data_IF_748285292756
#
_entry.id   IF_748285292756
#
_cell.length_a   1.000
_cell.length_b   1.000
_cell.length_c   1.000
_cell.angle_alpha   90.00
_cell.angle_beta   90.00
_cell.angle_gamma   90.00
#
_symmetry.space_group_name_H-M   'P 1'
#
loop_
_entity.id
_entity.type
_entity.pdbx_description
1 polymer ?
#
# COMPACT_ATOMS: atom_id res chain seq x y z
N UNK A 1 13.83 -8.18 23.39
CA UNK A 1 13.25 -6.86 22.40
C UNK A 1 14.66 -6.72 21.83
N UNK A 2 15.12 -6.36 20.46
CA UNK A 2 16.09 -5.80 19.77
C UNK A 2 15.87 -4.53 19.25
N UNK A 3 14.56 -4.25 19.10
CA UNK A 3 14.08 -2.71 18.18
C UNK A 3 12.98 -1.90 19.08
N UNK A 4 13.10 -0.93 19.14
CA UNK A 4 11.90 0.18 19.18
C UNK A 4 11.33 -0.14 17.79
N UNK A 5 9.84 -0.32 18.13
CA UNK A 5 9.42 -0.37 16.60
C UNK A 5 7.98 0.80 17.43
N UNK A 6 7.63 1.71 16.19
CA UNK A 6 6.27 2.47 16.01
C UNK A 6 5.83 1.86 14.74
N UNK A 7 4.28 1.98 14.77
CA UNK A 7 3.38 1.56 14.16
C UNK A 7 2.57 2.39 13.95
N UNK A 8 1.88 3.44 12.97
CA UNK A 8 0.97 4.46 12.69
C UNK A 8 0.08 3.92 11.37
N UNK A 9 -1.32 4.30 11.99
CA UNK A 9 -2.22 4.19 11.49
C UNK A 9 -1.88 5.76 10.45
N UNK A 10 -1.33 5.38 8.78
CA UNK A 10 -1.33 6.51 8.04
C UNK A 10 -2.88 7.34 8.01
N UNK A 11 -2.95 8.77 7.51
CA UNK A 11 -3.97 9.67 7.47
C UNK A 11 -5.00 9.02 6.47
N UNK A 12 -6.31 9.02 7.23
CA UNK A 12 -7.21 8.68 6.26
C UNK A 12 -7.71 7.26 6.50
N UNK A 13 -7.02 6.65 7.21
CA UNK A 13 -7.37 5.19 7.94
C UNK A 13 -7.04 5.15 9.57
N UNK A 14 -7.31 3.74 9.96
CA UNK A 14 -7.44 3.77 11.46
C UNK A 14 -8.23 4.75 12.26
N UNK A 15 -7.57 5.21 13.61
CA UNK A 15 -8.16 6.14 14.10
C UNK A 15 -7.65 7.58 13.96
N UNK A 16 -6.17 7.55 12.66
CA UNK A 16 -5.65 8.85 12.56
C UNK A 16 -6.91 9.96 11.93
N UNK A 17 -6.58 11.40 11.69
CA UNK A 17 -7.41 11.78 11.17
C UNK A 17 -7.57 11.75 9.45
N UNK A 18 -8.41 12.08 9.08
CA UNK A 18 -9.37 11.94 7.93
C UNK A 18 -9.53 13.74 6.82
N UNK A 19 -8.50 13.95 6.69
CA UNK A 19 -9.02 15.54 6.12
C UNK A 19 -9.53 15.30 4.95
N UNK A 20 -10.26 16.25 4.73
CA UNK A 20 -10.68 16.87 3.13
C UNK A 20 -10.05 16.71 2.64
N UNK A 21 -9.95 15.82 1.08
CA UNK A 21 -9.42 16.29 0.04
C UNK A 21 -9.26 17.35 -0.28
N UNK A 22 -8.03 17.77 -1.02
CA UNK A 22 -8.21 18.75 -2.13
C UNK A 22 -8.48 18.14 -3.64
N UNK A 23 -8.66 19.59 -4.08
CA UNK A 23 -9.20 18.88 -5.61
C UNK A 23 -8.50 18.51 -6.61
N UNK A 24 -7.01 18.61 -6.55
CA UNK A 24 -5.80 18.16 -7.00
C UNK A 24 -5.89 16.60 -6.00
N UNK A 25 -5.92 16.30 -5.05
CA UNK A 25 -6.05 15.30 -4.46
C UNK A 25 -4.76 15.22 -3.69
N UNK A 26 -4.16 15.89 -3.78
CA UNK A 26 -2.46 15.92 -3.17
C UNK A 26 -2.12 15.85 -1.76
N UNK A 27 -3.32 15.93 -0.66
CA UNK A 27 -3.53 15.50 0.66
C UNK A 27 -3.34 14.13 0.65
N UNK A 28 -3.53 13.24 0.20
CA UNK A 28 -3.89 11.86 0.47
C UNK A 28 -2.39 11.23 -0.74
N UNK A 29 -1.22 11.98 -1.81
CA UNK A 29 -0.06 11.71 -2.25
C UNK A 29 0.56 11.29 -1.29
N UNK A 30 1.40 10.15 -1.68
CA UNK A 30 2.33 9.01 -0.46
C UNK A 30 3.58 10.00 -0.12
N UNK A 31 4.03 11.38 -1.18
CA UNK A 31 4.64 11.97 -0.62
C UNK A 31 4.37 12.84 0.64
N UNK A 32 3.14 13.08 0.69
CA UNK A 32 2.31 13.93 1.86
C UNK A 32 2.13 12.86 3.08
N UNK A 33 2.05 11.86 2.69
CA UNK A 33 1.87 10.74 3.45
C UNK A 33 3.40 10.53 4.00
N UNK A 34 4.70 10.30 3.37
CA UNK A 34 5.46 10.10 4.29
C UNK A 34 5.75 11.50 5.01
N UNK A 35 5.69 12.33 4.73
CA UNK A 35 5.70 13.83 5.67
C UNK A 35 5.30 13.66 6.99
N UNK A 36 4.20 12.86 7.01
CA UNK A 36 3.27 12.53 8.14
C UNK A 36 3.97 11.71 8.93
N UNK A 37 4.74 10.13 8.58
CA UNK A 37 5.54 9.43 9.19
C UNK A 37 6.64 9.78 9.18
N UNK A 38 7.34 11.20 8.91
CA UNK A 38 8.96 11.80 9.35
C UNK A 38 8.21 12.36 10.20
N UNK A 39 7.22 13.07 10.53
CA UNK A 39 7.16 14.03 11.54
C UNK A 39 6.91 13.69 12.69
N UNK A 40 6.09 12.27 12.71
CA UNK A 40 5.78 11.23 14.17
C UNK A 40 7.40 11.07 14.67
N UNK A 41 7.95 10.29 14.03
CA UNK A 41 9.29 9.37 14.34
C UNK A 41 10.74 11.09 14.61
N UNK A 42 10.36 12.29 13.76
CA UNK A 42 11.07 13.94 14.06
C UNK A 42 10.52 13.85 16.02
N UNK A 43 9.13 13.95 15.84
CA UNK A 43 8.63 14.05 17.41
C UNK A 43 8.86 13.09 18.66
N UNK A 44 9.22 11.76 18.25
CA UNK A 44 9.74 10.62 19.07
C UNK A 44 11.24 10.44 19.06
N UNK A 45 12.13 11.69 18.67
CA UNK A 45 13.82 11.90 18.60
C UNK A 45 14.23 11.15 18.06
N UNK A 46 13.63 10.28 16.51
CA UNK A 46 14.33 9.73 15.75
C UNK A 46 14.60 10.21 14.15
N UNK A 47 15.98 10.32 13.70
CA UNK A 47 16.26 11.02 12.60
C UNK A 47 16.40 10.29 11.89
N UNK A 48 16.61 9.13 11.99
CA UNK A 48 17.12 8.31 11.00
C UNK A 48 16.92 6.43 11.62
N UNK A 49 15.96 5.41 10.11
CA UNK A 49 15.10 4.77 10.90
C UNK A 49 15.31 3.58 9.89
N UNK A 50 14.62 2.43 10.22
CA UNK A 50 14.67 1.65 9.07
C UNK A 50 12.58 1.34 8.64
N UNK A 51 12.72 1.46 7.66
CA UNK A 51 11.27 1.88 7.35
C UNK A 51 10.92 0.16 6.73
N UNK A 52 9.32 -0.50 6.99
CA UNK A 52 8.92 -1.13 6.46
C UNK A 52 7.32 -1.09 6.44
N UNK A 53 7.29 -1.30 4.96
CA UNK A 53 5.57 -1.18 4.32
C UNK A 53 4.94 -2.08 4.02
N UNK A 54 3.58 -2.08 3.96
CA UNK A 54 2.91 -3.41 3.27
C UNK A 54 1.69 -2.84 2.78
N UNK A 55 1.15 -3.08 1.16
CA UNK A 55 0.69 -2.70 0.28
C UNK A 55 0.75 -0.72 0.49
N UNK A 56 -0.11 -0.12 0.62
CA UNK A 56 -0.29 1.02 1.25
C UNK A 56 1.01 2.05 1.90
N UNK A 57 1.17 1.20 2.82
CA UNK A 57 2.12 1.37 3.61
C UNK A 57 3.63 1.27 2.75
N UNK A 58 3.37 0.32 2.04
CA UNK A 58 5.12 -0.08 1.31
C UNK A 58 4.85 1.28 0.29
N UNK A 59 3.27 1.91 -0.25
CA UNK A 59 3.76 2.93 -1.19
C UNK A 59 4.49 4.33 0.02
N UNK A 60 3.93 4.60 0.81
CA UNK A 60 4.31 5.53 1.77
C UNK A 60 6.30 5.07 1.66
N UNK A 61 6.11 4.12 1.66
CA UNK A 61 7.85 3.70 2.39
C UNK A 61 8.67 4.15 1.53
N UNK A 62 8.59 3.01 0.42
CA UNK A 62 9.30 4.06 -0.93
C UNK A 62 9.34 5.33 -0.98
N UNK A 63 8.35 5.98 -1.32
CA UNK A 63 8.21 7.41 -1.72
C UNK A 63 9.12 8.05 -0.44
N UNK A 64 9.36 7.97 0.55
CA UNK A 64 9.56 8.51 1.59
C UNK A 64 11.50 7.52 1.31
N UNK A 65 11.13 7.00 1.39
CA UNK A 65 13.25 6.15 0.57
C UNK A 65 13.49 7.04 -0.75
N UNK A 66 12.89 7.77 -1.42
CA UNK A 66 13.44 8.53 -2.81
C UNK A 66 13.20 9.83 -2.14
N UNK A 67 12.53 10.46 -1.34
CA UNK A 67 12.45 11.68 -1.27
C UNK A 67 13.23 12.60 -0.03
N UNK A 68 13.63 11.69 0.70
CA UNK A 68 14.31 11.70 2.19
C UNK A 68 14.79 10.61 2.40
N UNK A 69 16.25 10.57 1.38
CA UNK A 69 17.13 9.25 1.61
C UNK A 69 17.97 9.20 2.90
N UNK A 70 17.98 10.29 3.65
CA UNK A 70 18.95 10.82 4.96
C UNK A 70 18.36 9.84 5.97
N UNK A 71 16.78 10.17 5.94
CA UNK A 71 16.07 9.20 7.23
C UNK A 71 15.95 8.04 6.93
N UNK A 72 15.99 7.09 6.13
CA UNK A 72 15.68 5.88 5.66
C UNK A 72 17.12 4.68 5.68
N UNK A 73 17.14 4.07 6.82
CA UNK A 73 18.66 3.62 6.47
C UNK A 73 18.30 1.93 6.16
N UNK A 74 17.51 1.65 6.33
CA UNK A 74 16.97 0.25 5.69
C UNK A 74 15.47 0.41 5.43
N UNK A 75 15.39 -0.45 3.95
CA UNK A 75 13.72 -0.26 3.89
C UNK A 75 13.32 -2.18 3.55
N UNK A 76 11.93 -2.44 3.97
CA UNK A 76 11.57 -3.61 3.23
C UNK A 76 9.97 -3.44 2.76
N UNK A 77 9.50 -3.57 1.84
CA UNK A 77 8.55 -3.49 1.08
C UNK A 77 7.78 -5.03 0.94
N UNK A 78 6.45 -5.32 1.20
CA UNK A 78 5.67 -6.23 1.50
C UNK A 78 4.39 -6.17 0.12
N UNK A 79 4.68 -7.03 -0.57
CA UNK A 79 3.70 -7.12 -1.59
C UNK A 79 3.33 -6.14 -2.79
N UNK A 80 4.38 -5.54 -3.20
CA UNK A 80 4.25 -4.42 -4.16
C UNK A 80 4.65 -4.20 -5.17
N UNK A 81 4.45 -3.91 -6.23
CA UNK A 81 5.93 -2.79 -7.26
C UNK A 81 5.37 -1.46 -7.35
N UNK A 82 5.79 -0.52 -7.77
CA UNK A 82 5.46 0.71 -8.27
C UNK A 82 4.30 1.00 -8.51
N UNK A 83 3.97 2.42 -8.01
CA UNK A 83 2.41 3.07 -8.55
C UNK A 83 2.55 3.18 -10.05
N UNK A 84 3.88 3.28 -10.27
CA UNK A 84 3.78 3.87 -11.57
C UNK A 84 3.71 2.43 -13.14
N UNK A 85 4.57 1.02 -12.13
CA UNK A 85 4.30 -0.17 -12.57
C UNK A 85 2.91 -1.00 -12.92
N UNK A 86 2.20 -0.70 -11.84
CA UNK A 86 0.42 -0.71 -11.49
C UNK A 86 -0.11 -0.27 -12.58
N UNK A 87 0.05 1.14 -13.11
CA UNK A 87 -0.70 1.20 -14.27
C UNK A 87 -0.15 1.07 -15.56
N UNK A 88 1.15 0.96 -15.59
CA UNK A 88 2.14 1.08 -16.72
C UNK A 88 1.92 -0.23 -17.56
N UNK A 89 1.56 -1.41 -16.51
CA UNK A 89 1.68 -2.43 -16.87
C UNK A 89 0.72 -3.45 -16.87
N UNK A 90 -0.59 -2.48 -17.43
CA UNK A 90 -1.50 -2.87 -16.83
C UNK A 90 -2.38 -4.06 -18.57
N UNK A 91 -3.12 -4.80 -17.63
CA UNK A 91 -3.92 -5.67 -18.82
C UNK A 91 -5.39 -6.13 -18.94
N UNK A 92 -6.19 -6.48 -19.49
CA UNK A 92 -7.45 -6.74 -19.38
C UNK A 92 -7.82 -7.61 -18.60
N UNK A 93 -6.72 -8.38 -17.97
CA UNK A 93 -6.79 -9.59 -17.02
C UNK A 93 -6.45 -8.90 -15.53
N UNK A 94 -5.33 -8.25 -15.74
CA UNK A 94 -5.19 -7.27 -14.77
C UNK A 94 -5.73 -6.07 -13.89
N UNK A 95 -6.90 -5.79 -15.23
CA UNK A 95 -8.35 -4.50 -14.94
C UNK A 95 -8.97 -4.95 -14.04
N UNK A 96 -9.18 -6.99 -14.72
CA UNK A 96 -10.61 -7.27 -13.69
C UNK A 96 -10.06 -7.95 -12.71
N UNK A 97 -8.47 -8.13 -12.50
CA UNK A 97 -8.09 -8.98 -11.25
C UNK A 97 -8.26 -8.20 -10.31
N UNK A 98 -7.93 -6.87 -10.28
CA UNK A 98 -7.70 -5.37 -9.74
C UNK A 98 -8.49 -4.11 -10.14
N UNK A 99 -9.93 -4.23 -9.96
CA UNK A 99 -10.55 -4.04 -10.96
C UNK A 99 -11.24 -2.08 -10.03
N UNK A 100 -10.59 -2.61 -8.37
CA UNK A 100 -10.67 -1.39 -7.66
C UNK A 100 -9.54 -0.60 -7.44
N UNK A 101 -8.31 -0.58 -8.32
CA UNK A 101 -7.73 0.33 -8.87
C UNK A 101 -8.09 1.31 -9.57
N UNK A 102 -8.90 0.71 -10.38
CA UNK A 102 -10.04 2.01 -11.48
C UNK A 102 -11.59 2.30 -11.26
N UNK A 103 -11.86 1.29 -10.27
CA UNK A 103 -13.00 2.02 -9.76
C UNK A 103 -12.84 3.33 -8.46
N UNK A 104 -12.09 2.94 -7.42
CA UNK A 104 -11.63 4.04 -6.65
C UNK A 104 -10.87 5.25 -7.21
N UNK A 105 -10.81 5.17 -8.24
CA UNK A 105 -10.27 6.54 -9.11
C UNK A 105 -11.53 7.36 -9.74
N UNK A 106 -12.63 6.98 -10.00
CA UNK A 106 -13.54 7.29 -10.59
C UNK A 106 -14.01 8.42 -9.25
N UNK A 107 -14.78 9.86 -10.34
CA UNK A 107 -15.21 10.77 -9.49
C UNK A 107 -16.07 10.74 -8.41
N UNK A 108 -15.93 11.25 -7.28
CA UNK A 108 -17.06 11.24 -6.70
C UNK A 108 -18.27 11.93 -6.70
N UNK A 109 -19.50 11.28 -6.11
CA UNK A 109 -19.69 10.54 -5.02
C UNK A 109 -19.52 9.19 -5.34
N UNK A 110 -19.09 8.39 -6.96
CA UNK A 110 -19.95 7.43 -7.68
C UNK A 110 -19.09 6.58 -6.56
N UNK A 111 -17.98 6.23 -6.55
CA UNK A 111 -17.31 5.02 -5.59
C UNK A 111 -17.68 5.13 -4.19
N UNK A 112 -17.39 5.90 -3.67
CA UNK A 112 -17.58 6.05 -2.34
C UNK A 112 -19.42 5.78 -2.10
N UNK A 113 -20.15 6.11 -2.53
CA UNK A 113 -21.74 5.41 -2.49
C UNK A 113 -21.66 4.55 -2.43
N UNK A 114 -20.92 4.14 -3.99
CA UNK A 114 -21.18 2.35 -4.31
C UNK A 114 -21.13 1.32 -2.91
N UNK A 115 -19.45 1.57 -2.38
CA UNK A 115 -18.78 0.85 -1.03
C UNK A 115 -20.09 1.03 -0.26
N UNK A 116 -20.69 2.30 0.26
CA UNK A 116 -21.34 2.41 0.87
C UNK A 116 -22.64 1.69 1.41
N UNK A 117 -23.39 1.94 -0.35
CA UNK A 117 -24.32 0.71 -0.44
C UNK A 117 -23.90 -0.84 0.11
N UNK A 118 -22.94 -1.11 0.12
CA UNK A 118 -22.96 -3.00 0.31
C UNK A 118 -21.63 -2.96 1.39
N UNK A 119 -21.17 -1.87 2.21
CA UNK A 119 -19.64 -1.86 2.78
C UNK A 119 -19.27 -3.18 3.54
N UNK A 120 -20.20 -4.02 3.65
CA UNK A 120 -19.62 -5.29 4.44
C UNK A 120 -19.45 -6.45 3.30
N UNK A 121 -19.83 -6.31 2.40
CA UNK A 121 -19.70 -7.02 1.38
C UNK A 121 -18.65 -6.44 0.45
N UNK A 122 -18.85 -5.19 0.44
CA UNK A 122 -17.15 -4.97 -0.28
C UNK A 122 -15.43 -4.87 0.39
N UNK A 123 -15.94 -4.85 1.53
CA UNK A 123 -14.88 -4.51 2.88
C UNK A 123 -14.43 -6.43 2.85
N UNK A 124 -15.51 -7.37 2.74
CA UNK A 124 -14.87 -8.76 2.73
C UNK A 124 -14.11 -9.16 1.56
N UNK A 125 -14.99 -9.09 0.53
CA UNK A 125 -14.13 -8.91 -1.02
C UNK A 125 -12.88 -8.43 -1.04
N UNK A 126 -12.51 -7.28 -0.32
CA UNK A 126 -11.28 -6.11 -0.37
C UNK A 126 -10.40 -7.12 0.38
N UNK A 127 -10.57 -7.93 1.27
CA UNK A 127 -9.61 -8.87 2.24
C UNK A 127 -9.71 -10.37 1.93
N UNK A 128 -10.48 -10.43 0.44
CA UNK A 128 -10.53 -11.64 -0.13
C UNK A 128 -10.89 -13.01 0.70
N UNK A 129 -11.74 -12.38 1.33
CA UNK A 129 -12.35 -13.07 2.86
C UNK A 129 -13.41 -14.31 1.71
N UNK A 130 -13.10 -15.80 1.44
CA UNK A 130 -14.54 -16.41 0.88
C UNK A 130 -14.30 -16.36 -0.82
N UNK A 131 -13.15 -14.95 -0.90
CA UNK A 131 -13.07 -14.74 -2.73
C UNK A 131 -13.09 -15.99 -3.75
N UNK A 132 -12.09 -17.41 -2.68
CA UNK A 132 -11.82 -18.32 -3.29
C UNK A 132 -12.47 -19.59 -3.11
N UNK A 133 -13.87 -20.21 -3.33
CA UNK A 133 -13.96 -21.51 -3.03
C UNK A 133 -12.90 -22.40 -3.48
N UNK A 134 -12.12 -22.47 -2.89
CA UNK A 134 -11.05 -23.79 -2.82
C UNK A 134 -10.89 -23.89 -1.36
N UNK A 135 -10.16 -25.34 -1.15
CA UNK A 135 -10.15 -26.25 -0.06
C UNK A 135 -9.10 -25.46 0.39
N UNK A 136 -8.51 -24.52 0.01
CA UNK A 136 -7.03 -24.22 0.07
C UNK A 136 -7.43 -22.61 0.67
N UNK A 137 -8.70 -22.41 0.64
CA UNK A 137 -8.72 -20.97 0.83
C UNK A 137 -8.61 -20.41 2.59
N UNK A 138 -7.50 -20.19 2.57
CA UNK A 138 -6.80 -19.73 4.41
C UNK A 138 -7.15 -18.23 4.61
N UNK A 139 -8.05 -17.49 3.89
CA UNK A 139 -8.30 -16.09 4.13
C UNK A 139 -8.89 -15.92 5.67
N UNK A 140 -9.99 -17.05 5.58
CA UNK A 140 -10.63 -16.96 6.81
C UNK A 140 -10.08 -17.65 8.47
N UNK A 141 -8.79 -17.58 8.07
CA UNK A 141 -7.70 -18.19 8.95
C UNK A 141 -6.76 -17.21 9.48
N UNK A 142 -6.83 -15.93 7.86
CA UNK A 142 -5.67 -14.81 8.29
C UNK A 142 -6.17 -13.90 9.02
N UNK A 143 -8.22 -13.88 9.07
CA UNK A 143 -8.59 -12.83 9.53
C UNK A 143 -9.58 -13.50 10.10
N UNK A 144 -9.08 -13.84 11.91
CA UNK A 144 -10.45 -13.95 12.74
C UNK A 144 -11.41 -12.93 13.00
N UNK A 145 -12.50 -13.46 13.35
CA UNK A 145 -13.53 -12.26 13.57
C UNK A 145 -13.11 -11.16 14.39
N UNK A 146 -12.60 -11.05 15.37
CA UNK A 146 -12.27 -10.01 16.03
C UNK A 146 -11.30 -9.25 15.46
N UNK A 147 -10.68 -9.80 14.31
CA UNK A 147 -9.65 -8.59 13.50
C UNK A 147 -10.17 -8.53 12.71
N UNK A 148 -11.07 -8.68 11.99
CA UNK A 148 -12.22 -8.51 10.83
C UNK A 148 -13.11 -7.48 11.32
N UNK A 149 -13.84 -7.43 12.58
CA UNK A 149 -14.81 -6.66 13.51
C UNK A 149 -13.79 -5.24 13.29
N UNK A 150 -12.66 -5.43 14.04
CA UNK A 150 -11.84 -4.19 14.06
C UNK A 150 -11.41 -3.59 13.35
N UNK A 151 -11.21 -4.13 12.02
CA UNK A 151 -10.71 -3.44 10.99
C UNK A 151 -11.91 -2.92 10.42
N UNK A 152 -13.10 -3.33 10.00
CA UNK A 152 -14.81 -3.35 9.94
C UNK A 152 -15.45 -1.90 10.39
N UNK A 153 -14.49 -1.62 12.10
CA UNK A 153 -14.72 0.08 12.83
C UNK A 153 -14.64 0.72 12.35
N UNK A 154 -13.38 0.63 11.25
CA UNK A 154 -12.68 2.28 11.11
C UNK A 154 -13.13 2.31 9.45
N UNK A 155 -13.94 1.54 9.08
CA UNK A 155 -14.46 1.50 7.38
C UNK A 155 -15.68 2.05 7.56
N UNK A 156 -15.24 2.96 7.64
CA UNK A 156 -16.51 4.19 7.91
C UNK A 156 -16.78 5.21 6.40
N UNK A 157 -17.51 5.99 6.67
CA UNK A 157 -17.80 7.17 5.69
C UNK A 157 -16.57 7.76 5.34
N UNK A 158 -16.19 8.15 6.31
CA UNK A 158 -14.55 9.23 6.18
C UNK A 158 -13.36 8.50 5.85
N UNK A 159 -13.50 7.22 6.25
CA UNK A 159 -12.18 6.58 5.71
C UNK A 159 -12.18 6.09 4.22
N UNK A 160 -13.65 5.37 3.79
CA UNK A 160 -13.98 5.51 2.31
C UNK A 160 -13.54 6.75 1.56
N UNK A 161 -14.20 7.77 1.93
CA UNK A 161 -13.49 8.81 1.18
C UNK A 161 -11.90 9.37 1.38
N UNK A 162 -11.33 9.04 1.62
CA UNK A 162 -10.05 9.56 2.19
C UNK A 162 -9.49 8.02 1.50
N UNK A 163 -9.71 6.96 1.41
CA UNK A 163 -9.62 5.69 0.35
C UNK A 163 -9.79 5.67 -0.74
N UNK A 164 -10.91 6.73 -1.48
CA UNK A 164 -10.58 6.87 -2.61
C UNK A 164 -9.53 8.09 -3.11
N UNK A 165 -9.71 9.08 -2.07
CA UNK A 165 -9.01 10.21 -2.48
C UNK A 165 -7.48 9.96 -2.38
N UNK A 166 -6.85 8.60 -1.40
CA UNK A 166 -5.38 8.08 -1.52
C UNK A 166 -5.24 7.45 -3.13
N UNK A 167 -6.51 6.62 -3.53
CA UNK A 167 -6.41 6.37 -5.03
C UNK A 167 -6.38 7.30 -6.42
N UNK A 168 -6.73 8.44 -6.43
CA UNK A 168 -7.17 9.32 -7.25
C UNK A 168 -5.75 9.70 -7.23
N UNK A 169 -4.79 10.17 -5.89
CA UNK A 169 -4.03 10.45 -5.76
C UNK A 169 -2.67 9.73 -6.43
N UNK A 170 -3.08 8.35 -6.15
CA UNK A 170 -2.25 7.52 -7.08
C UNK A 170 -1.95 7.41 -8.36
N UNK A 171 -3.49 7.83 -8.79
CA UNK A 171 -3.26 8.06 -10.01
C UNK A 171 -3.11 9.07 -11.02
N UNK A 172 -3.00 10.42 -10.42
CA UNK A 172 -2.66 11.37 -11.14
C UNK A 172 -2.03 12.42 -10.39
N UNK A 173 -0.85 12.12 -9.23
CA UNK A 173 0.02 12.18 -9.43
C UNK A 173 1.27 11.41 -8.76
N UNK A 174 1.14 10.05 -7.71
CA UNK A 174 2.47 9.19 -7.50
C UNK A 174 2.66 8.60 -8.29
N UNK A 175 1.95 8.00 -9.91
CA UNK A 175 2.66 7.22 -10.72
C UNK A 175 3.57 8.11 -11.56
N UNK A 176 3.45 9.36 -11.69
CA UNK A 176 3.95 10.53 -12.04
C UNK A 176 5.36 10.93 -11.67
N UNK A 177 5.25 11.12 -10.66
CA UNK A 177 6.55 10.91 -9.58
C UNK A 177 7.46 10.11 -9.30
N UNK A 178 7.02 8.54 -9.20
CA UNK A 178 7.63 7.56 -9.88
C UNK A 178 8.34 7.59 -11.44
N UNK A 179 7.54 8.06 -12.43
CA UNK A 179 7.85 8.27 -13.83
C UNK A 179 8.83 9.56 -14.00
N UNK A 180 9.27 10.51 -13.12
CA UNK A 180 9.89 11.26 -12.53
C UNK A 180 11.10 10.78 -12.21
N UNK A 181 11.16 10.04 -11.49
CA UNK A 181 12.31 9.49 -11.06
C UNK A 181 12.65 8.61 -11.79
N UNK A 182 12.30 7.60 -12.28
CA UNK A 182 13.14 6.46 -13.27
C UNK A 182 13.59 7.20 -14.40
N UNK A 183 12.94 8.69 -15.18
CA UNK A 183 13.51 9.34 -16.26
C UNK A 183 14.65 9.95 -15.64
N UNK A 184 14.64 10.50 -14.37
CA UNK A 184 16.26 11.32 -13.82
C UNK A 184 17.14 10.20 -13.21
N UNK A 185 16.98 9.28 -13.30
CA UNK A 185 17.41 8.03 -12.68
C UNK A 185 17.61 8.19 -11.13
N UNK A 186 16.64 8.75 -10.51
CA UNK A 186 16.57 8.80 -8.93
C UNK A 186 16.64 7.37 -8.14
N UNK A 187 17.24 7.12 -7.52
CA UNK A 187 17.62 5.74 -6.48
C UNK A 187 17.34 5.70 -5.04
N UNK A 188 16.81 4.95 -5.14
CA UNK A 188 16.58 4.11 -3.29
C UNK A 188 18.32 4.05 -3.11
N UNK A 189 18.52 4.65 -2.37
CA UNK A 189 20.13 4.22 -1.81
C UNK A 189 20.40 3.42 -0.66
N UNK A 190 19.05 3.42 0.38
CA UNK A 190 18.74 2.15 1.28
C UNK A 190 18.35 0.96 0.87
N UNK A 191 19.86 -0.08 1.72
CA UNK A 191 19.22 -1.34 1.60
C UNK A 191 18.15 -1.57 1.52
N UNK A 192 17.40 -2.35 0.50
CA UNK A 192 15.98 -2.70 0.08
C UNK A 192 16.05 -4.44 0.26
N UNK A 193 14.90 -4.84 1.18
CA UNK A 193 14.35 -5.62 0.99
C UNK A 193 13.14 -5.91 0.77
N UNK A 194 12.71 -6.75 -0.07
CA UNK A 194 11.83 -7.13 -1.43
C UNK A 194 11.20 -8.32 -1.04
N UNK A 195 9.53 -8.65 -0.36
CA UNK A 195 8.82 -10.04 -0.21
C UNK A 195 7.47 -9.92 -0.71
N UNK A 196 7.19 -10.70 -1.34
CA UNK A 196 5.84 -10.79 -2.19
C UNK A 196 5.29 -12.44 -2.00
N UNK A 197 4.52 -12.09 -2.09
CA UNK A 197 3.46 -13.59 -1.88
C UNK A 197 3.17 -14.53 -3.50
N UNK A 198 3.53 -15.56 -3.21
CA UNK A 198 4.01 -16.67 -4.38
C UNK A 198 2.55 -16.98 -4.80
N UNK A 199 1.56 -16.73 -4.33
CA UNK A 199 -0.15 -17.25 -4.60
C UNK A 199 -0.64 -15.78 -4.61
N UNK A 200 -0.03 -14.48 -4.56
CA UNK A 200 -0.60 -12.97 -4.85
C UNK A 200 -0.44 -13.01 -6.46
N UNK A 201 -1.26 -11.60 -6.62
CA UNK A 201 -1.35 -11.07 -7.88
C UNK A 201 -0.21 -10.58 -7.93
N UNK A 202 0.59 -10.11 -7.35
CA UNK A 202 1.92 -9.45 -7.51
C UNK A 202 3.14 -9.92 -8.44
N UNK A 203 2.70 -11.39 -7.90
CA UNK A 203 3.89 -12.54 -8.21
C UNK A 203 3.58 -13.06 -9.97
N UNK A 204 1.73 -12.99 -9.84
CA UNK A 204 1.31 -13.63 -10.99
C UNK A 204 1.24 -12.17 -12.21
N UNK A 205 1.04 -10.91 -12.40
CA UNK A 205 1.16 -10.16 -13.06
C UNK A 205 2.68 -9.07 -13.21
N UNK A 206 3.49 -9.09 -12.25
CA UNK A 206 4.82 -8.48 -12.49
C UNK A 206 6.04 -10.00 -12.07
N UNK A 207 6.80 -9.12 -11.76
CA UNK A 207 8.72 -9.42 -11.93
C UNK A 207 8.89 -8.39 -10.93
N UNK A 208 8.57 -8.75 -9.49
CA UNK A 208 8.56 -7.65 -8.26
C UNK A 208 9.96 -7.32 -8.21
N UNK A 209 11.24 -8.59 -8.74
CA UNK A 209 12.71 -7.97 -8.18
C UNK A 209 13.17 -6.76 -9.25
N UNK A 210 12.71 -7.72 -10.80
CA UNK A 210 12.93 -6.59 -11.77
C UNK A 210 11.81 -5.23 -12.03
N UNK A 211 10.87 -4.93 -11.44
CA UNK A 211 10.36 -3.67 -11.35
C UNK A 211 11.48 -2.94 -9.99
N UNK A 212 11.95 -3.52 -8.93
CA UNK A 212 13.02 -2.72 -8.12
C UNK A 212 13.93 -2.39 -8.52
N UNK A 213 14.66 -3.12 -9.12
CA UNK A 213 15.87 -2.90 -9.58
C UNK A 213 16.16 -1.83 -10.40
N UNK A 214 14.61 -1.09 -11.17
CA UNK A 214 14.65 0.51 -11.66
C UNK A 214 14.88 1.29 -10.78
N UNK A 215 14.32 1.31 -9.55
CA UNK A 215 14.11 2.14 -8.02
C UNK A 215 15.08 1.91 -7.12
N UNK A 216 16.02 1.21 -7.22
CA UNK A 216 16.87 0.49 -5.79
C UNK A 216 18.51 0.80 -6.48
N UNK A 217 19.68 0.78 -5.81
CA UNK A 217 20.75 0.90 -6.07
C UNK A 217 20.93 -0.64 -5.02
N UNK A 218 20.95 -0.77 -4.08
CA UNK A 218 20.61 -2.42 -3.61
C UNK A 218 19.79 -2.91 -3.25
N UNK A 219 19.03 -4.31 -4.00
CA UNK A 219 17.88 -4.60 -3.72
C UNK A 219 17.90 -6.16 -3.62
N UNK A 220 17.31 -6.85 -2.56
CA UNK A 220 16.75 -8.08 -2.75
C UNK A 220 15.88 -8.40 -2.31
N UNK A 221 15.23 -9.79 -3.08
CA UNK A 221 13.97 -10.55 -2.34
C UNK A 221 13.75 -11.81 -2.94
N UNK A 222 12.59 -11.84 -2.34
CA UNK A 222 11.74 -13.30 -2.62
C UNK A 222 10.49 -13.61 -2.78
N UNK A 223 10.07 -14.61 -3.17
CA UNK A 223 8.27 -14.46 -2.83
C UNK A 223 8.40 -15.69 -1.67
N UNK A 224 7.35 -15.00 -1.00
CA UNK A 224 6.67 -16.13 0.42
C UNK A 224 5.60 -17.45 -0.11
N UNK A 225 5.78 -17.99 0.81
CA UNK A 225 4.68 -19.22 0.20
C UNK A 225 2.93 -18.58 1.30
N UNK A 226 2.61 -17.28 0.84
CA UNK A 226 1.26 -17.33 0.69
C UNK A 226 0.80 -16.24 -0.04
N UNK A 227 -0.58 -15.61 0.54
CA UNK A 227 -1.12 -14.54 -0.57
C UNK A 227 -0.47 -13.13 -0.14
N UNK A 228 -1.10 -12.12 -0.54
CA UNK A 228 -0.98 -10.88 -0.49
C UNK A 228 -1.35 -10.04 0.93
N UNK A 229 -1.90 -10.80 1.95
CA UNK A 229 -1.62 -10.52 3.18
C UNK A 229 -0.57 -10.95 3.92
N UNK A 230 0.85 -10.92 3.68
CA UNK A 230 1.81 -11.18 4.34
C UNK A 230 1.92 -10.89 6.20
N UNK A 231 1.87 -9.75 6.65
CA UNK A 231 1.41 -9.87 7.84
C UNK A 231 0.58 -10.86 8.64
N UNK A 232 -0.42 -11.10 8.03
CA UNK A 232 -1.87 -12.57 8.86
C UNK A 232 -1.73 -13.46 8.04
N UNK A 233 -0.97 -13.82 6.73
CA UNK A 233 -1.09 -15.25 6.50
C UNK A 233 -0.03 -15.74 6.22
N UNK A 234 1.26 -14.79 6.81
CA UNK A 234 2.80 -15.45 7.04
C UNK A 234 3.47 -14.90 8.01
N UNK A 235 2.78 -14.91 9.50
CA UNK A 235 3.71 -14.00 10.90
C UNK A 235 4.37 -15.34 10.89
N UNK A 236 5.64 -14.28 11.53
CA UNK A 236 6.93 -15.15 12.19
C UNK A 236 6.49 -15.66 13.75
#
# INVERSE_FOLDING_TARGET
>A
HRFTVVMCDLRGYGDSDKPEGLPDHSTYSKRIMAEDCIAVMGELGFDCYSVMGHDRGARVAYRMALDHPEVVNKLVLLDIVSTYDMYALSSAEFAKALFHWYLLTQDEPFPEDLILSSRKMYFRNALHIGRYNSENDTSSEAFPQEVYDEYLRHYNVECIHAICEEYRAGECIDRFLDKEDLDAGNKITAETLVLWGANGLVEKFFSPLQCWLRFCTNVQGRALPCGHFIPEEAPI
#
